data_IF_689026220332
#
_entry.id   IF_689026220332
#
_cell.length_a   1.000
_cell.length_b   1.000
_cell.length_c   1.000
_cell.angle_alpha   90.00
_cell.angle_beta   90.00
_cell.angle_gamma   90.00
#
_symmetry.space_group_name_H-M   'P 1'
#
loop_
_entity.id
_entity.type
_entity.pdbx_description
1 polymer ?
#
# COMPACT_ATOMS: atom_id res chain seq x y z
N UNK A 1 -2.30 -14.41 15.30
CA UNK A 1 -2.59 -13.31 14.61
C UNK A 1 -2.83 -13.61 13.00
N UNK A 2 -3.85 -13.07 12.53
CA UNK A 2 -4.04 -13.27 11.42
C UNK A 2 -3.03 -12.10 10.34
N UNK A 3 -2.39 -13.25 9.46
CA UNK A 3 -1.19 -12.62 8.39
C UNK A 3 -2.24 -11.21 7.63
N UNK A 4 -2.83 -11.74 7.29
CA UNK A 4 -3.73 -10.94 5.78
C UNK A 4 -5.13 -10.70 6.05
N UNK A 5 -5.33 -9.67 5.65
CA UNK A 5 -6.85 -9.21 5.60
C UNK A 5 -7.65 -10.85 5.03
N UNK A 6 -8.76 -11.02 5.73
CA UNK A 6 -9.65 -12.14 5.61
C UNK A 6 -10.48 -11.88 3.89
N UNK A 7 -10.70 -10.33 3.88
CA UNK A 7 -11.91 -10.10 2.98
C UNK A 7 -11.05 -9.03 1.95
N UNK A 8 -10.04 -8.75 1.38
CA UNK A 8 -9.55 -7.98 0.73
C UNK A 8 -10.64 -6.51 0.17
N UNK A 9 -11.31 -6.97 -0.81
CA UNK A 9 -12.27 -6.33 -1.37
C UNK A 9 -13.39 -5.34 -0.43
N UNK A 10 -13.27 -6.04 0.88
CA UNK A 10 -14.10 -5.42 2.35
C UNK A 10 -13.26 -3.99 2.72
N UNK A 11 -11.90 -4.44 2.76
CA UNK A 11 -10.34 -3.68 3.16
C UNK A 11 -10.36 -1.99 1.59
N UNK A 12 -10.98 -2.45 0.82
CA UNK A 12 -11.26 -1.70 -0.20
C UNK A 12 -11.97 -0.42 -0.13
N UNK A 13 -13.60 -1.38 0.26
CA UNK A 13 -14.41 -0.78 0.20
C UNK A 13 -14.37 0.51 1.32
N UNK A 14 -13.63 -0.57 3.09
CA UNK A 14 -13.88 0.41 3.95
C UNK A 14 -12.90 2.31 3.93
N UNK A 15 -11.46 1.75 2.86
CA UNK A 15 -10.90 2.71 1.96
C UNK A 15 -11.40 3.68 1.55
N UNK A 16 -12.35 3.27 0.53
CA UNK A 16 -12.69 4.37 -0.26
C UNK A 16 -14.25 5.15 0.62
N UNK A 17 -14.93 4.09 1.38
CA UNK A 17 -15.69 4.83 2.11
C UNK A 17 -15.07 5.62 3.26
N UNK A 18 -13.83 6.09 3.51
CA UNK A 18 -13.50 6.51 4.30
C UNK A 18 -13.47 6.51 6.04
N UNK A 19 -13.80 4.88 6.05
CA UNK A 19 -14.39 4.45 6.96
C UNK A 19 -13.07 3.89 8.08
N UNK A 20 -12.37 3.13 6.72
CA UNK A 20 -10.69 2.90 7.49
C UNK A 20 -9.63 4.33 7.67
N UNK A 21 -9.40 4.75 8.62
CA UNK A 21 -8.67 5.87 8.65
C UNK A 21 -6.88 6.00 8.07
N UNK A 22 -7.34 6.52 6.80
CA UNK A 22 -6.15 7.07 6.69
C UNK A 22 -5.73 8.12 6.12
N UNK A 23 -4.63 8.99 6.58
CA UNK A 23 -4.74 10.46 6.99
C UNK A 23 -4.33 10.82 5.56
N UNK A 24 -3.33 9.87 4.44
CA UNK A 24 -2.87 10.15 3.48
C UNK A 24 -2.78 9.14 2.48
N UNK A 25 -3.56 9.07 1.56
CA UNK A 25 -4.03 8.39 0.74
C UNK A 25 -3.31 8.86 -0.88
N UNK A 26 -2.31 7.79 -1.63
CA UNK A 26 -1.44 8.37 -2.83
C UNK A 26 -2.16 7.74 -3.44
N UNK A 27 -2.83 8.41 -4.57
CA UNK A 27 -3.32 7.80 -6.07
C UNK A 27 -1.93 7.59 -6.94
N UNK A 28 -1.35 6.77 -7.70
CA UNK A 28 -0.88 6.85 -8.74
C UNK A 28 -1.17 6.28 -9.95
N UNK A 29 -1.24 7.47 -10.66
CA UNK A 29 -1.99 7.45 -12.22
C UNK A 29 -0.80 7.71 -13.49
N UNK A 30 -1.71 7.68 -14.67
CA UNK A 30 -0.77 7.99 -16.15
C UNK A 30 -1.89 7.84 -16.99
N UNK A 31 -1.49 8.78 -18.19
CA UNK A 31 -2.18 8.85 -19.51
C UNK A 31 -2.71 7.64 -20.03
N UNK A 32 -2.45 6.38 -19.57
CA UNK A 32 -3.18 5.18 -20.21
C UNK A 32 -4.71 5.68 -19.31
N UNK A 33 -4.55 5.54 -17.96
CA UNK A 33 -5.69 5.55 -16.65
C UNK A 33 -5.30 6.73 -15.99
N UNK A 34 -6.26 7.72 -16.28
CA UNK A 34 -6.24 8.86 -14.70
C UNK A 34 -6.78 8.53 -13.59
N UNK A 35 -6.39 9.22 -12.80
CA UNK A 35 -7.18 8.97 -11.32
C UNK A 35 -8.64 9.29 -11.23
N UNK A 36 -9.30 10.37 -11.95
CA UNK A 36 -10.97 10.58 -11.72
C UNK A 36 -11.88 9.70 -11.59
N UNK A 37 -11.99 9.07 -12.18
CA UNK A 37 -13.05 7.34 -11.63
C UNK A 37 -12.51 7.25 -10.45
N UNK A 38 -11.78 6.84 -9.88
CA UNK A 38 -11.16 5.92 -8.75
C UNK A 38 -11.53 7.42 -7.59
N UNK A 39 -11.57 8.88 -8.02
CA UNK A 39 -11.98 9.97 -6.88
C UNK A 39 -13.07 9.52 -6.74
N UNK A 40 -14.29 9.89 -7.75
CA UNK A 40 -15.91 8.98 -8.30
C UNK A 40 -16.10 7.74 -7.07
N UNK A 41 -15.51 6.99 -7.35
CA UNK A 41 -15.63 5.93 -6.61
C UNK A 41 -15.12 6.12 -4.86
N UNK A 42 -14.15 7.32 -4.64
CA UNK A 42 -14.50 7.34 -3.36
C UNK A 42 -15.85 8.39 -2.82
N UNK A 43 -16.21 9.29 -3.62
CA UNK A 43 -17.51 10.15 -3.50
C UNK A 43 -18.62 9.43 -3.43
N UNK A 44 -18.61 8.12 -4.48
CA UNK A 44 -19.79 7.17 -4.19
C UNK A 44 -19.76 6.52 -3.42
N UNK A 45 -18.66 5.66 -2.62
CA UNK A 45 -18.59 5.04 -1.40
C UNK A 45 -19.65 5.38 -0.22
N UNK A 46 -18.18 6.78 0.00
CA UNK A 46 -18.56 7.43 1.13
C UNK A 46 -20.02 7.63 1.41
N UNK A 47 -20.66 8.48 0.38
CA UNK A 47 -22.01 8.69 0.37
C UNK A 47 -23.15 7.30 0.62
N UNK A 48 -22.86 6.12 -0.03
CA UNK A 48 -23.61 5.36 -0.11
C UNK A 48 -23.08 4.34 1.19
N UNK A 49 -22.43 4.39 1.92
CA UNK A 49 -22.30 4.43 3.33
C UNK A 49 -22.76 5.30 4.26
N UNK A 50 -23.72 6.21 4.06
CA UNK A 50 -23.69 7.17 4.93
C UNK A 50 -23.46 8.36 5.35
N UNK A 51 -21.89 8.32 5.02
CA UNK A 51 -20.85 9.38 5.20
C UNK A 51 -20.93 10.40 4.49
N UNK A 52 -21.54 12.07 5.03
CA UNK A 52 -21.53 13.03 4.52
C UNK A 52 -20.44 13.73 4.56
N UNK A 53 -19.09 13.76 4.36
CA UNK A 53 -18.07 14.60 4.59
C UNK A 53 -17.85 15.80 3.85
N UNK A 54 -17.97 17.10 4.28
CA UNK A 54 -17.65 18.07 3.06
C UNK A 54 -16.10 17.72 2.23
N UNK A 55 -16.20 18.49 1.33
CA UNK A 55 -14.88 17.86 0.40
C UNK A 55 -14.16 19.36 0.38
N UNK A 56 -13.08 19.46 0.48
CA UNK A 56 -12.54 20.51 -0.16
C UNK A 56 -11.18 20.48 -1.36
N UNK A 57 -11.78 20.84 -2.65
CA UNK A 57 -10.96 20.45 -3.45
C UNK A 57 -9.76 21.86 -3.99
N UNK A 58 -8.50 21.25 -4.46
CA UNK A 58 -7.27 21.62 -4.39
C UNK A 58 -7.24 21.50 -6.03
N UNK A 59 -7.33 22.46 -6.89
CA UNK A 59 -7.36 22.79 -8.22
C UNK A 59 -5.99 23.34 -8.83
N UNK A 60 -4.55 22.66 -9.65
CA UNK A 60 -3.89 23.16 -10.03
C UNK A 60 -4.06 22.86 -11.36
N UNK A 61 -4.75 21.84 -12.62
CA UNK A 61 -5.40 21.68 -13.91
C UNK A 61 -6.68 21.47 -13.82
N UNK A 62 -7.34 21.08 -13.05
CA UNK A 62 -8.81 20.65 -12.68
C UNK A 62 -9.84 22.32 -13.45
N UNK A 63 -10.11 22.65 -14.75
CA UNK A 63 -11.22 23.76 -14.45
C UNK A 63 -12.24 23.82 -14.42
N UNK A 64 -12.89 22.55 -14.51
CA UNK A 64 -13.99 22.63 -14.42
C UNK A 64 -14.83 21.73 -12.84
N UNK A 65 -14.89 22.50 -11.83
CA UNK A 65 -15.61 22.33 -10.77
C UNK A 65 -16.60 21.34 -10.53
N UNK A 66 -15.80 20.42 -9.64
CA UNK A 66 -16.92 19.17 -9.29
C UNK A 66 -17.68 19.46 -8.82
N UNK A 67 -18.95 18.44 -9.09
CA UNK A 67 -20.76 18.67 -8.76
C UNK A 67 -20.87 17.93 -7.00
N UNK A 68 -19.79 17.58 -6.61
CA UNK A 68 -19.62 16.81 -4.95
C UNK A 68 -18.65 17.91 -4.27
N UNK A 69 -18.35 18.47 -4.69
CA UNK A 69 -16.95 18.87 -3.50
C UNK A 69 -17.86 20.08 -3.09
N UNK A 70 -17.42 20.76 -2.05
CA UNK A 70 -18.33 21.81 -0.93
C UNK A 70 -17.54 23.14 -1.58
N UNK A 71 -16.18 22.85 -0.94
CA UNK A 71 -15.17 24.25 -1.86
C UNK A 71 -14.15 23.61 -2.62
N UNK A 72 -13.99 24.81 -3.33
CA UNK A 72 -12.99 24.85 -4.48
C UNK A 72 -12.26 25.33 -4.12
N UNK A 73 -10.98 25.33 -4.46
CA UNK A 73 -9.58 26.46 -4.37
C UNK A 73 -8.42 26.15 -6.23
N UNK A 74 -8.77 27.23 -6.45
CA UNK A 74 -7.79 26.99 -7.80
C UNK A 74 -6.00 27.76 -7.17
N UNK A 75 -5.75 26.71 -6.88
CA UNK A 75 -4.29 26.45 -6.96
C UNK A 75 -3.32 27.29 -8.02
N UNK A 76 -3.66 27.44 -9.28
CA UNK A 76 -2.47 27.87 -10.34
C UNK A 76 -2.06 28.92 -10.38
N UNK A 77 -2.77 30.83 -9.41
CA UNK A 77 -1.97 31.39 -9.03
C UNK A 77 -1.79 32.23 -7.84
N UNK A 78 -2.15 30.48 -7.20
CA UNK A 78 -1.45 30.78 -5.32
C UNK A 78 0.02 30.33 -5.02
N UNK A 79 0.82 31.26 -4.39
CA UNK A 79 2.35 30.39 -3.68
C UNK A 79 2.05 29.37 -2.91
N UNK A 80 2.65 28.91 -2.02
CA UNK A 80 2.64 27.86 -1.23
C UNK A 80 2.59 27.72 -0.06
N UNK A 81 2.29 29.25 0.55
CA UNK A 81 1.74 29.80 1.60
C UNK A 81 0.56 29.94 2.14
N UNK A 82 0.09 31.04 0.64
CA UNK A 82 -1.45 31.19 0.54
C UNK A 82 -2.43 30.21 0.16
N UNK A 83 -1.73 28.83 -0.25
CA UNK A 83 -2.51 27.81 -0.44
C UNK A 83 -2.96 26.97 0.34
N UNK A 84 -2.02 26.88 1.20
CA UNK A 84 -1.94 25.98 2.90
C UNK A 84 -2.50 26.52 3.62
N UNK A 85 -2.68 28.51 3.78
CA UNK A 85 -3.61 28.97 4.59
C UNK A 85 -5.12 28.87 4.19
N UNK A 86 -5.33 28.95 2.71
CA UNK A 86 -6.68 28.90 2.17
C UNK A 86 -7.13 27.17 2.69
N UNK A 87 -6.33 26.38 2.32
CA UNK A 87 -6.70 24.59 2.90
C UNK A 87 -7.31 24.71 3.81
N UNK A 88 -6.35 25.14 5.06
CA UNK A 88 -6.46 25.11 6.71
C UNK A 88 -7.47 25.91 7.31
N UNK A 89 -8.07 27.05 6.15
CA UNK A 89 -8.83 28.22 6.41
C UNK A 89 -11.06 27.03 6.45
N UNK A 90 -10.71 26.29 5.74
CA UNK A 90 -11.35 25.45 5.17
C UNK A 90 -11.59 24.19 6.15
N UNK A 91 -10.22 23.87 7.25
CA UNK A 91 -10.07 22.59 7.73
C UNK A 91 -11.05 22.99 9.38
N UNK A 92 -11.70 22.19 10.05
CA UNK A 92 -11.51 22.01 11.47
C UNK A 92 -10.46 22.50 12.10
N UNK A 93 -10.04 23.19 13.62
CA UNK A 93 -9.00 23.32 13.94
C UNK A 93 -8.41 21.72 14.70
N UNK A 94 -7.19 22.05 14.29
CA UNK A 94 -6.22 20.43 14.65
C UNK A 94 -6.85 20.03 16.51
N UNK A 95 -6.77 21.08 17.34
CA UNK A 95 -7.12 21.03 18.73
C UNK A 95 -8.77 20.74 18.89
N UNK A 96 -9.51 20.47 18.01
CA UNK A 96 -11.06 20.26 18.48
C UNK A 96 -11.55 18.90 18.80
N UNK A 97 -11.57 18.59 19.97
CA UNK A 97 -11.95 17.63 20.19
C UNK A 97 -13.15 16.81 19.41
N UNK A 98 -13.87 17.28 19.04
CA UNK A 98 -15.30 17.15 17.98
C UNK A 98 -15.39 18.01 16.65
N UNK A 99 -15.51 17.25 15.80
CA UNK A 99 -15.22 18.01 14.55
C UNK A 99 -15.68 16.75 13.77
N UNK A 100 -16.30 17.40 12.24
CA UNK A 100 -16.63 16.74 11.53
C UNK A 100 -15.52 16.29 10.49
N UNK A 101 -15.16 15.15 9.80
CA UNK A 101 -14.36 14.71 9.16
C UNK A 101 -14.66 15.33 7.79
N UNK A 102 -13.13 15.94 6.90
CA UNK A 102 -13.10 16.48 5.96
C UNK A 102 -12.22 15.03 4.99
N UNK A 103 -12.88 15.30 3.72
CA UNK A 103 -11.55 14.41 2.49
C UNK A 103 -11.52 16.51 1.68
N UNK A 104 -10.00 16.27 2.20
CA UNK A 104 -9.08 17.03 1.12
C UNK A 104 -8.74 16.11 -0.09
N UNK A 105 -9.03 16.53 -1.74
CA UNK A 105 -9.24 16.36 -2.62
C UNK A 105 -8.11 17.03 -3.20
N UNK A 106 -6.60 16.36 -4.15
CA UNK A 106 -5.59 17.68 -4.42
C UNK A 106 -6.27 16.59 -5.89
N UNK A 107 -6.00 17.15 -7.03
CA UNK A 107 -6.24 16.78 -8.24
C UNK A 107 -4.39 16.58 -8.68
N UNK A 108 -4.01 17.12 -8.14
CA UNK A 108 -1.93 17.16 -8.87
C UNK A 108 -1.05 17.14 -7.86
N UNK A 109 -0.32 16.28 -7.36
CA UNK A 109 0.99 16.40 -6.28
C UNK A 109 2.01 17.05 -7.33
N UNK A 110 1.88 17.01 -8.83
CA UNK A 110 3.11 17.23 -9.34
C UNK A 110 3.72 18.80 -9.52
N UNK A 111 2.90 19.40 -9.40
CA UNK A 111 2.71 20.89 -9.32
C UNK A 111 3.02 21.71 -8.00
N UNK A 112 3.55 20.50 -6.76
CA UNK A 112 4.09 20.79 -5.46
C UNK A 112 5.52 20.63 -5.56
N UNK A 113 6.95 21.32 -5.75
CA UNK A 113 8.06 21.33 -5.82
C UNK A 113 8.46 19.90 -4.40
N UNK A 114 8.90 19.39 -4.85
CA UNK A 114 9.90 18.10 -3.83
C UNK A 114 9.92 18.36 -2.60
N UNK A 115 11.22 19.97 -2.46
CA UNK A 115 11.04 20.07 -1.00
C UNK A 115 9.93 19.95 0.29
N UNK A 116 9.19 20.89 -0.76
CA UNK A 116 7.92 20.95 0.20
C UNK A 116 6.95 20.18 0.40
N UNK A 117 7.12 18.73 -0.20
CA UNK A 117 5.89 18.11 0.03
C UNK A 117 5.83 17.24 1.59
N UNK A 118 7.10 17.12 2.21
CA UNK A 118 7.15 17.05 3.59
C UNK A 118 6.33 18.00 4.66
N UNK A 119 6.47 18.95 4.54
CA UNK A 119 5.81 20.57 4.77
C UNK A 119 4.59 20.34 4.94
N UNK A 120 3.85 20.37 3.16
CA UNK A 120 3.08 20.27 3.09
C UNK A 120 1.89 19.59 3.73
N UNK A 121 2.19 18.30 3.33
CA UNK A 121 1.22 16.96 4.25
C UNK A 121 1.67 17.49 5.79
N UNK A 122 2.73 17.87 6.49
CA UNK A 122 2.32 18.15 7.52
C UNK A 122 1.61 19.40 8.52
N UNK A 123 1.20 20.36 7.30
CA UNK A 123 0.44 21.61 7.71
C UNK A 123 -0.80 21.22 7.33
N UNK A 124 -0.86 20.31 6.58
CA UNK A 124 -2.36 19.99 6.64
C UNK A 124 -3.21 18.25 6.80
N UNK A 125 -1.92 18.03 7.84
CA UNK A 125 -2.23 16.82 8.34
C UNK A 125 -3.38 17.36 9.79
N UNK A 126 -4.53 16.50 10.05
CA UNK A 126 -5.35 16.70 10.76
C UNK A 126 -5.91 15.54 11.24
N UNK A 127 -6.58 15.17 12.83
CA UNK A 127 -7.04 14.24 12.95
C UNK A 127 -8.60 13.94 12.34
N UNK A 128 -9.24 15.29 11.83
CA UNK A 128 -10.48 15.37 11.28
C UNK A 128 -9.94 15.59 9.24
N UNK A 129 -8.79 15.42 9.12
CA UNK A 129 -8.58 15.58 7.09
C UNK A 129 -8.17 14.13 7.11
N UNK A 130 -8.65 13.76 6.19
CA UNK A 130 -7.96 12.75 5.20
C UNK A 130 -7.53 13.62 3.96
N UNK A 131 -6.59 13.02 3.71
CA UNK A 131 -6.19 13.52 2.31
C UNK A 131 -6.21 12.55 1.23
N UNK A 132 -7.04 13.08 0.03
CA UNK A 132 -6.56 11.92 -1.25
C UNK A 132 -5.72 12.91 -2.45
N UNK A 133 -4.81 12.21 -3.06
CA UNK A 133 -4.28 12.82 -3.84
C UNK A 133 -3.45 12.30 -4.98
N UNK A 134 -3.69 12.73 -6.08
CA UNK A 134 -3.56 12.28 -7.09
C UNK A 134 -1.91 12.60 -7.48
N UNK A 135 -0.93 11.83 -8.07
CA UNK A 135 0.37 11.91 -8.47
C UNK A 135 0.71 11.21 -10.03
N UNK A 136 0.54 11.68 -10.88
CA UNK A 136 1.14 11.63 -12.69
C UNK A 136 2.35 10.84 -12.27
N UNK A 137 2.43 9.08 -12.58
CA UNK A 137 3.68 8.63 -12.85
C UNK A 137 4.76 9.19 -13.77
N UNK A 138 4.02 9.84 -15.10
CA UNK A 138 4.46 9.96 -16.48
C UNK A 138 5.03 11.02 -16.41
N UNK A 139 4.46 11.93 -15.65
CA UNK A 139 4.93 13.69 -15.11
C UNK A 139 6.61 13.72 -14.60
N UNK A 140 7.66 14.16 -15.20
CA UNK A 140 8.53 14.16 -14.73
C UNK A 140 8.62 15.24 -13.78
N UNK A 141 9.81 15.33 -12.32
CA UNK A 141 10.17 16.57 -11.57
C UNK A 141 10.73 17.76 -12.60
N UNK A 142 10.15 19.22 -12.11
CA UNK A 142 10.45 20.24 -12.87
C UNK A 142 11.96 20.86 -12.57
N UNK A 143 12.84 19.72 -11.16
CA UNK A 143 13.77 20.27 -11.05
C UNK A 143 15.41 19.85 -11.23
N UNK A 144 15.61 19.21 -12.46
CA UNK A 144 16.58 18.95 -13.03
C UNK A 144 17.51 20.03 -13.82
N UNK A 145 17.01 21.10 -13.84
CA UNK A 145 18.03 21.74 -14.78
C UNK A 145 19.12 23.10 -13.83
N UNK A 146 19.04 22.88 -12.34
CA UNK A 146 19.78 23.62 -11.56
C UNK A 146 19.67 22.91 -10.25
N UNK A 147 21.05 22.19 -10.07
CA UNK A 147 21.52 21.24 -9.14
C UNK A 147 22.09 22.24 -7.52
N UNK A 148 21.82 22.86 -6.92
CA UNK A 148 22.36 23.25 -5.48
C UNK A 148 22.70 21.37 -5.27
N UNK A 149 23.86 21.32 -4.53
CA UNK A 149 24.89 20.47 -4.59
C UNK A 149 24.13 19.42 -3.18
N UNK A 150 22.84 20.03 -2.53
CA UNK A 150 21.72 19.51 -1.61
C UNK A 150 20.72 18.09 -2.02
N UNK A 151 20.56 18.92 -3.38
CA UNK A 151 19.59 17.90 -3.73
C UNK A 151 19.54 16.48 -4.55
N UNK A 152 21.10 16.01 -4.56
CA UNK A 152 21.57 15.18 -5.49
C UNK A 152 21.10 14.12 -4.25
N UNK A 153 21.35 13.98 -3.14
CA UNK A 153 20.66 12.23 -2.28
C UNK A 153 19.04 12.68 -1.75
N UNK A 154 18.19 13.95 -2.27
CA UNK A 154 16.90 13.88 -1.90
C UNK A 154 16.00 12.74 -2.53
N UNK A 155 15.54 11.44 -2.04
CA UNK A 155 14.32 11.46 -2.66
C UNK A 155 14.44 11.97 -4.25
N UNK A 156 13.60 11.22 -5.31
CA UNK A 156 12.49 11.80 -5.80
C UNK A 156 11.05 11.81 -5.76
N UNK A 157 10.20 12.72 -6.18
CA UNK A 157 8.95 12.85 -5.66
C UNK A 157 8.14 11.47 -5.11
N UNK A 158 8.53 10.83 -6.03
CA UNK A 158 7.78 9.25 -6.33
C UNK A 158 8.02 8.58 -5.18
N UNK A 159 9.37 8.76 -4.72
CA UNK A 159 9.77 7.69 -3.74
C UNK A 159 9.44 8.23 -2.77
N UNK A 160 9.42 9.88 -2.33
CA UNK A 160 8.86 10.31 -1.32
C UNK A 160 8.01 10.53 -1.18
N UNK A 161 6.69 10.58 -1.42
CA UNK A 161 5.12 10.50 -1.40
C UNK A 161 5.06 8.74 -1.09
N UNK A 162 5.16 8.29 -1.98
CA UNK A 162 4.98 6.45 -1.59
C UNK A 162 5.47 6.02 -0.17
N UNK A 163 6.72 6.73 0.42
CA UNK A 163 6.73 6.56 1.68
C UNK A 163 6.18 7.34 2.69
N UNK A 164 5.44 8.12 2.69
CA UNK A 164 4.77 9.10 3.04
C UNK A 164 3.51 8.51 3.45
N UNK A 165 3.12 8.12 1.97
CA UNK A 165 1.58 7.53 2.09
C UNK A 165 1.12 6.26 3.16
N UNK A 166 -0.10 6.43 3.71
CA UNK A 166 -0.59 5.36 4.22
C UNK A 166 -1.30 4.78 4.05
N UNK A 167 -1.89 4.85 2.53
CA UNK A 167 -2.54 4.02 1.28
C UNK A 167 -1.88 4.73 0.01
N UNK A 168 -1.64 3.73 -0.54
CA UNK A 168 -1.41 3.76 -2.25
C UNK A 168 -2.27 2.88 -2.97
N UNK A 169 -2.67 3.84 -3.69
CA UNK A 169 -3.29 3.56 -5.02
C UNK A 169 -2.95 3.15 -5.94
N UNK A 170 -2.22 2.63 -6.91
CA UNK A 170 -1.56 2.43 -8.09
C UNK A 170 -2.47 2.19 -8.94
N UNK A 171 -3.06 2.70 -10.00
CA UNK A 171 -4.26 2.54 -11.26
C UNK A 171 -3.56 2.08 -12.69
N UNK A 172 -3.48 1.29 -12.87
CA UNK A 172 -3.46 1.12 -14.46
C UNK A 172 -4.39 0.55 -15.40
N UNK A 173 -4.31 0.84 -16.41
CA UNK A 173 -5.22 0.28 -17.69
C UNK A 173 -5.48 -1.23 -17.66
N UNK A 174 -6.98 -1.57 -18.22
CA UNK A 174 -7.32 -2.87 -18.31
C UNK A 174 -7.67 -2.94 -19.92
N UNK A 175 -6.63 -3.80 -20.57
CA UNK A 175 -6.21 -3.73 -21.98
C UNK A 175 -6.98 -4.71 -22.45
N UNK A 176 -8.01 -3.97 -23.02
CA UNK A 176 -9.53 -4.97 -23.77
C UNK A 176 -8.94 -5.65 -25.43
N UNK A 177 -7.90 -4.44 -26.03
CA UNK A 177 -7.03 -5.19 -27.23
C UNK A 177 -5.73 -6.13 -27.53
N UNK A 178 -5.38 -6.28 -28.58
CA UNK A 178 -4.63 -7.46 -28.76
C UNK A 178 -3.17 -6.79 -28.28
N UNK A 179 -2.87 -5.56 -27.98
CA UNK A 179 -1.85 -5.06 -27.42
C UNK A 179 -1.94 -5.59 -25.86
N UNK A 180 -0.17 -5.71 -25.54
CA UNK A 180 -0.04 -5.97 -24.19
C UNK A 180 0.40 -4.77 -23.98
N UNK A 181 0.84 -4.89 -22.31
CA UNK A 181 1.18 -3.97 -22.14
C UNK A 181 2.83 -2.79 -21.75
N UNK A 182 3.04 -3.89 -22.15
CA UNK A 182 4.55 -3.22 -22.68
C UNK A 182 4.88 -2.88 -23.97
N UNK A 183 4.06 -2.87 -25.01
CA UNK A 183 3.60 -2.48 -26.32
C UNK A 183 3.19 -1.10 -26.24
N UNK A 184 2.00 -1.04 -25.31
CA UNK A 184 1.31 -0.06 -24.95
C UNK A 184 1.99 0.95 -24.43
N UNK A 185 3.35 0.73 -22.96
CA UNK A 185 4.06 1.22 -22.44
C UNK A 185 4.79 2.42 -23.63
N UNK A 186 5.38 1.65 -24.16
CA UNK A 186 6.46 2.29 -25.81
C UNK A 186 5.70 3.08 -26.41
N UNK A 187 4.50 2.65 -26.89
CA UNK A 187 3.72 4.00 -27.79
C UNK A 187 3.61 4.75 -26.95
N UNK A 188 3.25 5.05 -25.88
CA UNK A 188 2.92 6.03 -25.03
C UNK A 188 4.46 6.94 -24.76
N UNK A 189 5.24 6.55 -24.28
CA UNK A 189 6.40 6.81 -24.17
C UNK A 189 6.84 7.50 -25.64
N UNK A 190 6.52 7.21 -27.15
CA UNK A 190 6.97 8.22 -28.05
C UNK A 190 5.52 8.83 -28.53
N UNK A 191 4.37 9.36 -27.25
CA UNK A 191 3.28 10.26 -27.48
C UNK A 191 2.15 9.53 -28.59
N UNK A 192 2.36 8.16 -28.27
CA UNK A 192 1.45 7.44 -29.94
C UNK A 192 0.49 6.62 -28.97
N UNK A 193 -0.72 7.62 -29.17
CA UNK A 193 -1.83 7.05 -27.97
C UNK A 193 -2.51 5.87 -28.95
N UNK A 194 -2.73 4.72 -28.62
CA UNK A 194 -3.56 3.49 -28.86
C UNK A 194 -5.06 4.07 -28.38
N UNK A 195 -5.99 3.08 -28.91
CA UNK A 195 -7.21 2.81 -28.68
C UNK A 195 -7.52 2.02 -27.46
N UNK A 196 -8.55 2.11 -26.79
CA UNK A 196 -8.95 1.49 -25.83
C UNK A 196 -8.03 1.48 -24.21
N UNK A 197 -7.94 2.93 -24.01
CA UNK A 197 -7.55 3.16 -22.81
C UNK A 197 -8.15 4.66 -22.33
N UNK A 198 -7.98 4.33 -20.48
CA UNK A 198 -9.36 5.08 -19.85
C UNK A 198 -10.50 5.03 -19.82
N UNK A 199 -10.80 3.16 -19.49
CA UNK A 199 -11.75 2.67 -19.89
C UNK A 199 -12.78 2.77 -18.38
N UNK A 200 -13.92 2.39 -18.35
CA UNK A 200 -14.67 2.37 -17.20
C UNK A 200 -14.02 1.15 -15.89
N UNK A 201 -13.74 0.05 -16.91
CA UNK A 201 -13.08 -0.66 -16.30
C UNK A 201 -11.64 -0.79 -15.93
N UNK A 202 -10.85 -0.36 -15.00
CA UNK A 202 -9.54 -0.42 -14.77
C UNK A 202 -9.01 -1.14 -13.47
N UNK A 203 -7.64 -1.60 -13.37
CA UNK A 203 -6.85 -2.37 -12.77
C UNK A 203 -6.49 -1.15 -11.44
N UNK A 204 -6.18 -1.97 -9.85
CA UNK A 204 -5.85 -0.87 -9.53
C UNK A 204 -5.07 -1.80 -8.13
N UNK A 205 -4.09 -1.63 -8.05
CA UNK A 205 -2.89 -1.82 -6.82
C UNK A 205 -3.14 -1.44 -5.61
N UNK A 206 -4.00 -2.15 -4.72
CA UNK A 206 -4.11 -1.50 -3.23
C UNK A 206 -2.27 -1.55 -2.49
N UNK A 207 -1.61 -0.46 -1.71
CA UNK A 207 -1.22 -0.78 -0.85
C UNK A 207 -1.36 -0.28 0.46
N UNK A 208 -1.66 -1.06 1.52
CA UNK A 208 -2.14 -0.82 2.67
C UNK A 208 -1.37 -0.89 3.76
N UNK A 209 -0.60 0.02 4.12
CA UNK A 209 0.22 0.02 5.67
C UNK A 209 -0.49 0.16 6.46
N UNK A 210 -0.06 -1.17 7.66
CA UNK A 210 -0.58 -1.02 8.83
C UNK A 210 0.23 -0.49 10.16
N UNK A 211 -1.00 -0.05 10.93
CA UNK A 211 0.23 0.07 12.55
C UNK A 211 1.05 -0.43 12.86
N UNK A 212 1.21 -1.63 12.77
CA UNK A 212 2.77 -1.95 12.92
C UNK A 212 3.78 -1.92 12.15
N UNK A 213 3.48 -1.37 10.74
CA UNK A 213 3.99 -0.73 9.60
C UNK A 213 4.47 -1.46 8.57
N UNK A 214 3.68 -3.17 8.78
CA UNK A 214 3.65 -4.15 7.55
C UNK A 214 3.01 -3.21 6.28
N UNK A 215 3.25 -3.22 5.36
CA UNK A 215 2.78 -3.17 4.47
C UNK A 215 1.51 -4.46 3.45
N UNK A 216 0.62 -4.20 3.30
CA UNK A 216 0.08 -5.45 2.48
C UNK A 216 -0.77 -5.01 0.76
N UNK A 217 -0.10 -6.21 -0.12
CA UNK A 217 -0.83 -5.33 -1.50
C UNK A 217 -1.64 -6.60 -2.06
N UNK A 218 -2.60 -5.58 -2.37
CA UNK A 218 -3.77 -6.65 -3.37
C UNK A 218 -3.99 -5.75 -4.76
N UNK A 219 -4.46 -6.83 -5.66
CA UNK A 219 -5.15 -6.13 -7.07
C UNK A 219 -6.48 -6.27 -7.44
N UNK A 220 -6.54 -5.05 -7.63
CA UNK A 220 -8.19 -5.73 -7.83
C UNK A 220 -9.08 -4.90 -9.24
N UNK A 221 -9.85 -5.57 -10.02
CA UNK A 221 -10.42 -4.77 -10.91
C UNK A 221 -11.49 -3.63 -10.16
N UNK A 222 -11.85 -2.50 -10.93
CA UNK A 222 -12.60 -1.97 -10.77
C UNK A 222 -13.59 -1.49 -11.95
N UNK A 223 -14.97 -2.08 -11.36
CA UNK A 223 -15.75 -0.82 -12.41
C UNK A 223 -16.50 0.02 -11.92
N UNK A 224 -16.39 1.40 -12.42
CA UNK A 224 -16.71 2.69 -12.29
C UNK A 224 -17.99 2.68 -12.43
N UNK A 225 -18.61 1.88 -13.30
CA UNK A 225 -19.95 2.19 -13.96
C UNK A 225 -21.40 1.49 -12.57
N UNK A 226 -21.15 0.02 -12.45
CA UNK A 226 -21.64 -0.63 -11.42
C UNK A 226 -20.79 -0.55 -10.02
N UNK A 227 -20.01 0.21 -9.51
CA UNK A 227 -19.29 0.16 -8.43
C UNK A 227 -18.95 -1.01 -7.93
N UNK A 228 -18.55 -1.50 -8.88
CA UNK A 228 -18.38 -3.66 -8.40
C UNK A 228 -16.52 -3.25 -8.35
N UNK A 229 -16.23 -4.36 -7.05
CA UNK A 229 -14.26 -4.76 -7.20
C UNK A 229 -14.26 -5.99 -7.48
N UNK A 230 -13.77 -6.60 -7.94
CA UNK A 230 -13.29 -7.89 -7.78
C UNK A 230 -11.69 -8.43 -7.43
N UNK A 231 -11.41 -9.09 -6.54
CA UNK A 231 -9.69 -9.37 -6.81
C UNK A 231 -8.88 -10.27 -7.50
N UNK A 232 -8.49 -9.70 -8.23
CA UNK A 232 -7.20 -10.41 -8.72
C UNK A 232 -6.17 -11.15 -7.97
N UNK A 233 -6.64 -12.87 -8.43
CA UNK A 233 -5.38 -13.47 -7.98
C UNK A 233 -4.33 -13.30 -8.88
N UNK A 234 -3.21 -12.56 -8.23
CA UNK A 234 -2.27 -12.34 -8.95
C UNK A 234 -1.21 -13.64 -8.42
N UNK A 235 -0.67 -14.81 -8.89
CA UNK A 235 -0.08 -15.78 -8.68
C UNK A 235 1.41 -15.86 -8.22
N UNK A 236 1.56 -15.00 -7.34
CA UNK A 236 2.39 -14.40 -6.24
C UNK A 236 2.05 -14.53 -4.79
N UNK A 237 1.14 -14.60 -4.65
CA UNK A 237 0.46 -14.72 -3.42
C UNK A 237 -0.13 -16.51 -3.13
N UNK A 238 -0.69 -16.96 -4.45
CA UNK A 238 -0.92 -18.25 -4.19
C UNK A 238 0.70 -19.60 -4.20
N UNK A 239 1.87 -19.24 -4.22
CA UNK A 239 3.02 -19.66 -3.56
C UNK A 239 3.14 -19.57 -2.60
N UNK A 240 3.27 -18.66 -1.26
CA UNK A 240 3.43 -18.65 -0.49
C UNK A 240 1.88 -18.67 0.45
N UNK A 241 0.66 -19.17 0.40
CA UNK A 241 -0.40 -19.56 0.89
C UNK A 241 -0.55 -21.09 0.56
N UNK A 242 -0.46 -21.53 -0.81
CA UNK A 242 -0.62 -22.87 -0.58
C UNK A 242 0.75 -24.07 -0.86
N UNK A 243 1.88 -23.38 -0.04
CA UNK A 243 3.24 -24.35 0.60
C UNK A 243 2.73 -25.10 2.20
N UNK A 244 1.41 -24.62 2.23
CA UNK A 244 1.08 -26.22 3.13
C UNK A 244 0.07 -27.30 2.55
N UNK A 245 0.54 -27.20 1.51
CA UNK A 245 0.76 -28.86 0.83
C UNK A 245 1.58 -29.40 0.66
N UNK A 246 1.91 -30.31 1.85
CA UNK A 246 2.75 -31.16 2.21
C UNK A 246 3.84 -31.70 1.51
N UNK A 247 4.51 -31.13 0.85
CA UNK A 247 6.10 -31.26 0.48
C UNK A 247 6.22 -32.74 0.69
N UNK A 248 5.43 -33.88 -0.33
CA UNK A 248 5.87 -35.11 0.48
C UNK A 248 7.25 -35.27 -0.61
N UNK A 249 7.95 -36.21 -0.12
CA UNK A 249 9.08 -37.18 -0.29
C UNK A 249 9.09 -37.29 -1.56
N UNK A 250 8.14 -37.37 -2.58
CA UNK A 250 7.89 -38.23 -3.39
C UNK A 250 7.82 -36.91 -4.92
N UNK A 251 7.55 -35.88 -4.06
CA UNK A 251 7.68 -34.54 -5.11
C UNK A 251 9.45 -33.95 -5.42
N UNK A 252 10.06 -34.69 -4.67
CA UNK A 252 11.56 -34.28 -4.66
C UNK A 252 12.29 -35.49 -5.39
N UNK A 253 11.63 -36.63 -5.81
CA UNK A 253 12.36 -37.65 -5.89
C UNK A 253 12.91 -37.24 -7.99
N UNK A 254 14.22 -37.20 -7.90
CA UNK A 254 14.48 -36.68 -9.59
C UNK A 254 15.26 -35.24 -9.22
N UNK A 255 15.05 -34.23 -8.53
CA UNK A 255 15.84 -33.45 -7.99
C UNK A 255 16.67 -33.03 -7.31
N UNK A 256 17.25 -34.00 -6.42
CA UNK A 256 18.16 -34.04 -6.03
C UNK A 256 19.25 -35.11 -6.15
N UNK A 257 20.12 -35.50 -5.89
CA UNK A 257 21.65 -36.49 -6.39
C UNK A 257 21.44 -37.75 -5.26
N UNK A 258 20.54 -37.09 -4.23
CA UNK A 258 20.66 -37.90 -3.12
C UNK A 258 19.14 -38.19 -2.50
N UNK A 259 18.92 -39.60 -1.99
CA UNK A 259 17.32 -39.91 -1.41
C UNK A 259 17.13 -39.42 -0.45
N UNK A 260 16.38 -38.19 -0.10
CA UNK A 260 15.66 -38.18 0.75
C UNK A 260 14.64 -38.67 1.70
N UNK A 261 14.24 -39.61 0.96
CA UNK A 261 13.08 -40.65 1.15
C UNK A 261 13.76 -41.90 2.65
N UNK A 262 12.87 -41.96 3.13
CA UNK A 262 13.08 -43.82 4.07
C UNK A 262 12.68 -44.75 3.20
N UNK A 263 13.75 -45.47 3.75
CA UNK A 263 12.95 -47.24 2.92
C UNK A 263 12.46 -47.87 3.78
N UNK A 264 11.16 -48.49 3.22
CA UNK A 264 10.15 -49.50 4.32
C UNK A 264 10.83 -50.06 5.64
N UNK A 265 12.57 -50.71 4.83
CA UNK A 265 12.98 -51.03 6.50
C UNK A 265 13.54 -50.31 7.29
N UNK A 266 13.49 -48.75 7.17
CA UNK A 266 14.41 -47.53 8.16
C UNK A 266 12.92 -46.75 8.49
N UNK A 267 11.88 -46.97 7.90
CA UNK A 267 10.51 -46.68 8.64
C UNK A 267 10.40 -47.92 9.68
N UNK A 268 10.01 -48.87 9.36
CA UNK A 268 9.92 -50.39 10.29
C UNK A 268 10.56 -50.70 11.45
N UNK A 269 12.09 -50.18 11.08
CA UNK A 269 13.28 -49.93 12.44
C UNK A 269 12.63 -48.87 13.28
N UNK A 270 11.97 -47.99 12.94
CA UNK A 270 11.51 -46.67 13.82
C UNK A 270 10.69 -46.52 14.61
N UNK A 271 9.44 -47.45 14.06
CA UNK A 271 8.45 -47.73 14.55
C UNK A 271 8.75 -48.76 15.53
N UNK A 272 9.98 -49.32 15.79
CA UNK A 272 9.94 -50.34 17.15
C UNK A 272 11.11 -49.78 18.13
N UNK A 273 11.08 -48.59 17.68
CA UNK A 273 12.44 -48.08 18.72
C UNK A 273 11.49 -47.75 19.81
N UNK A 274 11.11 -48.29 21.17
CA UNK A 274 10.20 -47.78 21.82
C UNK A 274 11.32 -46.45 22.33
N UNK A 275 10.53 -45.49 22.18
CA UNK A 275 11.12 -44.32 22.90
C UNK A 275 10.35 -44.11 24.70
N UNK A 276 10.86 -43.66 25.47
CA UNK A 276 10.66 -43.97 26.98
C UNK A 276 9.82 -42.64 26.73
N UNK A 277 8.30 -42.86 27.28
CA UNK A 277 7.42 -41.87 27.22
C UNK A 277 7.36 -41.09 28.50
N UNK A 278 8.12 -39.30 28.09
CA UNK A 278 8.04 -38.57 29.39
C UNK A 278 6.61 -37.70 29.09
N UNK A 279 5.87 -37.98 30.06
CA UNK A 279 4.65 -37.04 29.89
C UNK A 279 5.03 -35.65 29.77
N UNK A 280 4.88 -35.01 28.67
CA UNK A 280 4.56 -33.37 29.04
C UNK A 280 3.77 -32.90 30.29
N UNK A 281 4.06 -32.59 31.07
CA UNK A 281 3.50 -31.24 32.49
C UNK A 281 2.27 -31.04 31.85
N UNK A 282 1.09 -32.09 32.39
CA UNK A 282 -0.42 -31.47 32.69
C UNK A 282 -0.29 -30.42 33.91
N UNK A 283 0.40 -29.00 33.59
CA UNK A 283 0.33 -27.75 34.15
C UNK A 283 0.21 -26.74 33.25
N UNK A 284 -0.74 -25.98 33.77
CA UNK A 284 -1.13 -24.98 32.42
C UNK A 284 -0.20 -23.70 32.80
N UNK A 285 0.40 -22.75 31.66
CA UNK A 285 0.85 -21.73 31.52
C UNK A 285 2.45 -21.64 31.11
N UNK A 286 2.74 -21.70 29.58
CA UNK A 286 3.68 -21.65 29.37
C UNK A 286 5.55 -22.29 29.72
N UNK A 287 5.89 -23.46 29.00
CA UNK A 287 7.16 -23.90 29.04
C UNK A 287 8.22 -22.93 29.04
N UNK A 288 8.87 -22.09 30.45
CA UNK A 288 9.72 -21.70 30.62
C UNK A 288 10.87 -22.45 31.02
N UNK A 289 12.18 -22.54 29.89
CA UNK A 289 13.18 -23.52 30.45
C UNK A 289 14.05 -22.21 31.33
N UNK A 290 14.24 -22.41 32.26
CA UNK A 290 15.02 -21.59 32.88
C UNK A 290 16.18 -22.38 32.89
N UNK A 291 17.46 -21.57 32.82
CA UNK A 291 18.37 -22.26 33.21
C UNK A 291 18.77 -21.99 34.17
N UNK A 292 19.20 -22.81 34.88
CA UNK A 292 20.33 -22.93 36.14
C UNK A 292 21.69 -22.93 36.05
N UNK A 293 22.85 -22.00 36.20
CA UNK A 293 24.05 -22.54 35.96
C UNK A 293 24.45 -23.45 36.35
N UNK A 294 25.12 -24.60 36.30
CA UNK A 294 25.94 -25.82 37.05
C UNK A 294 27.08 -25.35 37.52
N UNK A 295 27.91 -25.37 38.44
CA UNK A 295 29.38 -25.03 39.03
C UNK A 295 30.37 -25.36 37.85
N UNK A 296 30.19 -26.05 37.29
CA UNK A 296 31.14 -26.58 35.86
C UNK A 296 30.72 -26.07 35.16
N UNK A 297 30.00 -25.26 34.43
CA UNK A 297 30.02 -24.40 33.27
C UNK A 297 30.94 -23.79 32.82
N UNK A 298 31.64 -23.84 32.26
CA UNK A 298 33.06 -23.37 31.77
C UNK A 298 33.08 -22.15 30.98
N UNK A 299 32.42 -21.22 31.59
CA UNK A 299 32.74 -19.74 30.74
C UNK A 299 33.57 -19.22 30.56
N UNK A 300 34.37 -19.34 29.31
CA UNK A 300 35.63 -19.23 28.12
C UNK A 300 35.16 -17.52 27.97
N UNK A 301 35.71 -16.86 28.74
CA UNK A 301 35.56 -15.12 28.10
C UNK A 301 36.35 -14.92 27.27
N UNK A 302 36.58 -15.57 26.02
CA UNK A 302 37.62 -15.76 25.14
C UNK A 302 36.93 -16.02 23.78
N UNK A 303 35.59 -15.98 24.11
CA UNK A 303 34.83 -15.94 22.90
C UNK A 303 34.54 -14.83 22.48
N UNK A 304 34.82 -14.66 21.34
CA UNK A 304 34.90 -13.44 20.78
C UNK A 304 33.37 -12.80 19.70
N UNK A 305 32.90 -13.84 19.18
CA UNK A 305 31.73 -13.28 19.08
C UNK A 305 30.22 -13.01 19.70
N UNK A 306 30.31 -12.31 21.20
CA UNK A 306 29.75 -11.66 21.99
C UNK A 306 29.60 -10.61 21.30
N UNK A 307 28.12 -10.63 20.75
CA UNK A 307 27.89 -9.22 20.39
C UNK A 307 27.73 -7.98 21.51
N UNK A 308 28.09 -6.60 21.32
CA UNK A 308 27.63 -6.41 22.52
C UNK A 308 26.56 -5.24 22.28
N UNK A 309 25.64 -5.44 23.04
CA UNK A 309 24.57 -4.71 23.21
C UNK A 309 24.38 -3.12 22.64
#
# INVERSE_FOLDING_TARGET
MASSSHNPVILLKRILSLTESSPFILCLDSIAQTSYKLIQEFVHQSKSKGNEYPIVYISFETVNKPSYCTQFIDATQMDFVHLVKQIISYLPAATATQAKKHMVIIDSLNYISTEYITRFLSEIASPHCTMVATYHKDIKDENRTVIPDWNNNYPDKLTLLQFMATTIVDIDVVLTGTLDTEEVSELLNEFRIPRGLNNDIFQLRLVNKRKSGRSLEYDFIVNSNTHEYELLSTTKQEEESSSNGLETPEMLQGLTTFNLGTSNKQKLAKDQVALPFLEAQSFGQGGAIVYEYEKDDDYDEEDPYEDPF
#
